data_IF_682975140763
#
_entry.id   IF_682975140763
#
_cell.length_a   1.000
_cell.length_b   1.000
_cell.length_c   1.000
_cell.angle_alpha   90.00
_cell.angle_beta   90.00
_cell.angle_gamma   90.00
#
_symmetry.space_group_name_H-M   'P 1'
#
loop_
_entity.id
_entity.type
_entity.pdbx_description
1 polymer ?
#
# COMPACT_ATOMS: atom_id res chain seq x y z
N UNK A 1 70.74 -27.82 -45.23
CA UNK A 1 69.90 -26.68 -45.19
C UNK A 1 68.49 -26.93 -44.76
N UNK A 2 67.84 -25.75 -44.52
CA UNK A 2 66.31 -25.52 -44.31
C UNK A 2 65.74 -26.18 -43.36
N UNK A 3 65.30 -25.42 -41.99
CA UNK A 3 63.58 -24.51 -42.19
C UNK A 3 62.89 -25.34 -41.49
N UNK A 4 62.12 -25.30 -40.04
CA UNK A 4 61.56 -24.34 -39.86
C UNK A 4 59.92 -23.91 -40.27
N UNK A 5 58.97 -24.07 -39.63
CA UNK A 5 58.16 -23.91 -38.26
C UNK A 5 57.06 -23.80 -37.80
N UNK A 6 56.52 -24.20 -36.61
CA UNK A 6 55.08 -23.69 -36.20
C UNK A 6 54.23 -24.28 -36.61
N UNK A 7 52.86 -24.78 -35.62
CA UNK A 7 52.44 -24.01 -34.37
C UNK A 7 50.95 -25.03 -34.66
N UNK A 8 50.46 -24.54 -33.05
CA UNK A 8 48.79 -24.34 -33.13
C UNK A 8 47.92 -25.67 -32.43
N UNK A 9 48.07 -25.70 -31.27
CA UNK A 9 47.17 -26.17 -30.47
C UNK A 9 46.14 -25.53 -30.66
N UNK A 10 44.70 -26.22 -31.25
CA UNK A 10 44.00 -25.91 -31.61
C UNK A 10 42.96 -26.27 -30.20
N UNK A 11 42.39 -24.53 -29.79
CA UNK A 11 40.70 -24.60 -29.42
C UNK A 11 39.87 -24.30 -29.67
N UNK A 12 39.07 -25.39 -30.16
CA UNK A 12 37.91 -25.96 -30.15
C UNK A 12 36.54 -24.44 -29.14
N UNK A 13 36.10 -23.70 -29.63
CA UNK A 13 35.03 -23.05 -29.47
C UNK A 13 33.75 -23.85 -29.66
N UNK A 14 32.98 -24.12 -28.95
CA UNK A 14 31.28 -24.29 -29.05
C UNK A 14 30.60 -23.24 -28.91
N UNK A 15 30.65 -22.93 -29.76
CA UNK A 15 29.10 -21.18 -29.73
C UNK A 15 27.39 -22.13 -29.37
N UNK A 16 27.05 -22.23 -28.35
CA UNK A 16 26.19 -22.76 -27.98
C UNK A 16 25.00 -21.16 -28.39
N UNK A 17 24.43 -21.53 -29.54
CA UNK A 17 23.61 -20.70 -29.92
C UNK A 17 22.11 -20.89 -29.07
N UNK A 18 22.36 -20.47 -27.83
CA UNK A 18 20.43 -20.27 -27.61
C UNK A 18 19.53 -19.87 -27.73
N UNK A 19 18.79 -20.60 -28.22
CA UNK A 19 17.09 -19.47 -29.32
C UNK A 19 16.23 -19.43 -28.07
N UNK A 20 16.27 -17.91 -27.35
CA UNK A 20 15.30 -17.99 -26.53
C UNK A 20 13.98 -18.13 -27.06
N UNK A 21 13.38 -19.07 -26.72
CA UNK A 21 12.04 -19.15 -27.34
C UNK A 21 10.98 -18.86 -26.16
N UNK A 22 10.33 -17.45 -26.52
CA UNK A 22 9.80 -16.56 -25.78
C UNK A 22 8.35 -16.90 -25.38
N UNK A 23 8.63 -17.53 -23.88
CA UNK A 23 7.01 -18.10 -23.65
C UNK A 23 6.42 -16.82 -22.93
N UNK A 24 5.01 -16.93 -23.30
CA UNK A 24 4.08 -15.57 -22.88
C UNK A 24 4.10 -15.66 -21.27
N UNK A 25 4.63 -14.84 -20.52
CA UNK A 25 4.96 -14.85 -19.68
C UNK A 25 3.95 -15.12 -18.02
N UNK A 26 4.53 -17.08 -17.98
CA UNK A 26 3.76 -17.13 -16.59
C UNK A 26 3.98 -16.33 -15.78
N UNK A 27 2.54 -15.80 -15.51
CA UNK A 27 2.53 -14.90 -14.24
C UNK A 27 3.48 -15.34 -13.24
N UNK A 28 4.40 -14.15 -12.78
CA UNK A 28 5.62 -14.82 -12.53
C UNK A 28 4.94 -15.06 -10.68
N UNK A 29 4.99 -16.15 -10.35
CA UNK A 29 5.38 -16.62 -8.60
C UNK A 29 5.53 -15.11 -7.87
N UNK A 30 4.53 -14.50 -7.28
CA UNK A 30 5.12 -13.59 -6.46
C UNK A 30 5.56 -13.86 -4.76
N UNK A 31 6.28 -13.74 -4.34
CA UNK A 31 6.05 -13.50 -2.73
C UNK A 31 4.94 -12.39 -2.31
N UNK A 32 4.34 -12.40 -1.32
CA UNK A 32 4.03 -11.33 -0.14
C UNK A 32 4.78 -10.48 -0.12
N UNK A 33 6.25 -10.92 0.35
CA UNK A 33 7.29 -10.02 0.33
C UNK A 33 7.74 -8.76 -1.13
N UNK A 34 7.83 -9.39 -2.16
CA UNK A 34 7.97 -9.10 -3.34
C UNK A 34 6.80 -8.12 -3.80
N UNK A 35 5.57 -8.52 -3.18
CA UNK A 35 4.60 -7.17 -3.24
C UNK A 35 4.62 -6.08 -2.75
N UNK A 36 5.37 -6.08 -1.55
CA UNK A 36 5.46 -5.30 -0.20
C UNK A 36 6.82 -4.35 -0.52
N UNK A 37 7.28 -5.26 -1.35
CA UNK A 37 8.88 -4.37 -1.82
C UNK A 37 8.44 -3.37 -2.94
N UNK A 38 7.81 -3.85 -3.82
CA UNK A 38 6.73 -3.11 -4.94
C UNK A 38 6.16 -1.66 -4.78
N UNK A 39 5.22 -2.09 -3.57
CA UNK A 39 4.52 -1.17 -2.93
C UNK A 39 5.17 0.06 -2.11
N UNK A 40 6.40 -0.19 -1.28
CA UNK A 40 7.21 0.43 -1.02
C UNK A 40 8.38 1.84 -1.82
N UNK A 41 8.30 0.72 -3.00
CA UNK A 41 9.15 1.51 -3.84
C UNK A 41 8.26 2.63 -4.83
N UNK A 42 7.20 2.16 -4.61
CA UNK A 42 5.87 3.56 -5.31
C UNK A 42 6.01 4.34 -4.34
N UNK A 43 5.60 4.35 -3.14
CA UNK A 43 5.74 5.34 -2.13
C UNK A 43 6.99 6.15 -1.85
N UNK A 44 8.09 5.50 -1.69
CA UNK A 44 9.26 6.01 -1.73
C UNK A 44 9.42 7.24 -3.32
N UNK A 45 8.61 6.76 -4.18
CA UNK A 45 8.68 7.75 -4.99
C UNK A 45 8.21 9.15 -5.30
N UNK A 46 7.08 8.76 -4.33
CA UNK A 46 5.84 10.15 -3.75
C UNK A 46 4.92 10.30 -4.99
N UNK A 47 4.33 8.87 -5.61
CA UNK A 47 3.46 9.12 -6.44
C UNK A 47 1.88 9.43 -5.99
N UNK A 48 1.28 10.24 -6.73
CA UNK A 48 0.23 11.62 -6.79
C UNK A 48 -0.85 10.86 -7.49
N UNK A 49 -1.77 11.12 -6.80
CA UNK A 49 -3.24 9.80 -7.28
C UNK A 49 -3.45 10.94 -8.23
N UNK A 50 -4.09 10.16 -9.15
CA UNK A 50 -4.96 10.49 -10.27
C UNK A 50 -5.37 9.38 -11.50
N UNK A 51 -6.82 9.39 -11.65
CA UNK A 51 -7.42 8.39 -12.35
C UNK A 51 -6.96 8.17 -13.86
N UNK A 52 -6.37 9.04 -13.71
CA UNK A 52 -5.92 8.92 -15.41
C UNK A 52 -4.57 9.18 -15.72
N UNK A 53 -3.34 9.33 -14.97
CA UNK A 53 -1.98 9.21 -14.98
C UNK A 53 -1.84 7.83 -15.03
N UNK A 54 0.13 7.71 -15.78
CA UNK A 54 0.69 6.90 -15.37
C UNK A 54 1.78 7.00 -14.49
N UNK A 55 2.40 6.35 -14.43
CA UNK A 55 3.98 6.72 -13.42
C UNK A 55 4.56 4.92 -13.71
N UNK A 56 6.36 5.14 -13.92
CA UNK A 56 6.59 4.28 -14.67
C UNK A 56 8.16 4.09 -13.42
N UNK A 57 8.28 3.07 -13.32
CA UNK A 57 9.29 2.46 -12.63
C UNK A 57 9.66 1.28 -12.48
N UNK A 58 10.85 0.39 -12.10
CA UNK A 58 11.81 -0.91 -12.59
C UNK A 58 10.34 -1.76 -12.52
N UNK A 59 9.47 -1.83 -12.19
CA UNK A 59 8.23 -2.96 -11.83
C UNK A 59 7.21 -2.95 -12.86
N UNK A 60 7.42 -1.62 -13.89
CA UNK A 60 6.25 -1.52 -15.09
C UNK A 60 5.85 0.17 -15.25
N UNK A 61 4.81 0.26 -15.97
CA UNK A 61 4.02 1.33 -16.16
C UNK A 61 2.50 0.97 -15.41
N UNK A 62 1.94 1.76 -14.19
CA UNK A 62 1.07 1.65 -14.25
C UNK A 62 -0.14 2.56 -13.74
N UNK A 63 -1.59 2.74 -13.79
CA UNK A 63 -2.54 4.13 -13.38
C UNK A 63 -2.12 4.36 -12.11
N UNK A 64 -2.14 5.69 -11.50
CA UNK A 64 -1.71 6.59 -10.36
C UNK A 64 -2.69 6.02 -9.45
N UNK A 65 -3.19 5.61 -9.34
CA UNK A 65 -5.20 5.30 -8.52
C UNK A 65 -4.97 4.12 -7.73
N UNK A 66 -5.74 4.05 -6.64
CA UNK A 66 -5.94 2.90 -5.43
C UNK A 66 -5.53 1.27 -6.57
N UNK A 67 -6.69 0.97 -7.82
CA UNK A 67 -6.74 -0.25 -8.30
C UNK A 67 -4.88 -0.36 -9.44
N UNK A 68 -4.66 0.59 -9.50
CA UNK A 68 -3.56 0.78 -10.39
C UNK A 68 -2.19 0.50 -9.76
N UNK A 69 -2.09 1.28 -8.31
CA UNK A 69 -1.08 0.73 -7.10
C UNK A 69 -0.88 -0.52 -6.57
N UNK A 70 -2.40 -1.08 -6.71
CA UNK A 70 -2.62 -2.91 -6.23
C UNK A 70 -1.77 -3.25 -7.82
N UNK A 71 -2.15 -3.17 -8.25
CA UNK A 71 -2.01 -3.64 -10.18
C UNK A 71 -0.32 -4.06 -9.92
N UNK A 72 0.56 -2.41 -9.46
CA UNK A 72 2.09 -2.46 -10.09
C UNK A 72 2.35 -3.51 -8.87
N UNK A 73 1.97 -3.14 -7.12
CA UNK A 73 2.22 -4.19 -6.44
C UNK A 73 2.61 -5.69 -6.53
N UNK A 74 1.30 -6.29 -7.12
CA UNK A 74 0.99 -7.65 -7.81
C UNK A 74 2.09 -7.86 -9.04
N UNK A 75 2.06 -7.20 -9.77
CA UNK A 75 3.13 -7.07 -10.61
C UNK A 75 2.19 -7.68 -11.66
N UNK A 76 1.19 -7.71 -12.32
CA UNK A 76 -0.04 -7.71 -12.86
C UNK A 76 0.62 -6.97 -14.33
N UNK A 77 0.23 -7.96 -15.36
CA UNK A 77 0.62 -7.42 -17.08
C UNK A 77 -0.15 -5.92 -17.13
N UNK A 78 -0.61 -5.31 -16.75
CA UNK A 78 -1.53 -3.95 -16.56
C UNK A 78 -2.66 -3.51 -15.91
N UNK A 79 -3.21 -2.07 -16.00
CA UNK A 79 -4.02 -2.07 -14.48
C UNK A 79 -4.99 -2.25 -14.50
N UNK A 80 -5.59 -3.27 -13.54
CA UNK A 80 -6.70 -3.37 -13.00
C UNK A 80 -7.83 -2.55 -12.72
N UNK A 81 -8.80 -2.55 -12.45
CA UNK A 81 -9.66 -1.61 -11.28
C UNK A 81 -10.50 -2.54 -10.14
N UNK A 82 -11.04 -1.65 -9.12
CA UNK A 82 -11.42 -2.33 -7.97
C UNK A 82 -12.88 -3.03 -8.52
N UNK A 83 -13.20 -3.22 -9.90
CA UNK A 83 -14.35 -4.24 -10.46
C UNK A 83 -13.61 -5.39 -10.68
N UNK A 84 -12.29 -5.31 -11.52
CA UNK A 84 -11.82 -6.23 -12.02
C UNK A 84 -10.51 -6.94 -11.52
N UNK A 85 -9.91 -6.52 -10.28
CA UNK A 85 -9.26 -6.57 -9.32
C UNK A 85 -9.55 -8.91 -9.30
N UNK A 86 -11.52 -8.82 -9.05
CA UNK A 86 -11.87 -9.72 -8.79
C UNK A 86 -11.56 -11.02 -9.46
N UNK A 87 -11.25 -10.84 -10.83
CA UNK A 87 -10.92 -11.55 -11.93
C UNK A 87 -9.43 -12.14 -11.66
N UNK A 88 -8.76 -11.93 -11.30
CA UNK A 88 -7.08 -12.16 -10.66
C UNK A 88 -7.05 -12.64 -9.23
N UNK A 89 -8.26 -12.38 -8.90
CA UNK A 89 -7.86 -12.97 -7.35
C UNK A 89 -9.25 -13.86 -6.36
N UNK A 90 -9.41 -14.27 -5.46
CA UNK A 90 -10.25 -14.92 -4.89
C UNK A 90 -10.31 -14.29 -3.50
N UNK A 91 -11.83 -14.40 -2.89
CA UNK A 91 -12.20 -14.17 -1.28
C UNK A 91 -11.61 -15.03 -0.56
N UNK A 92 -10.97 -14.65 0.55
CA UNK A 92 -10.11 -15.34 1.76
C UNK A 92 -10.73 -15.06 3.30
N UNK A 93 -10.68 -15.80 4.02
CA UNK A 93 -11.00 -15.17 5.50
C UNK A 93 -10.32 -14.25 6.22
N UNK A 94 -10.92 -13.19 7.47
CA UNK A 94 -9.66 -12.20 7.93
C UNK A 94 -9.20 -12.25 8.02
N UNK A 95 -9.07 -14.17 9.02
CA UNK A 95 -7.97 -14.43 10.08
C UNK A 95 -6.78 -15.34 8.76
N UNK A 96 -6.76 -15.05 7.80
CA UNK A 96 -5.83 -15.85 6.49
C UNK A 96 -5.12 -14.61 6.27
N UNK A 97 -5.84 -13.50 6.31
CA UNK A 97 -4.84 -12.11 5.68
C UNK A 97 -3.13 -12.47 5.96
N UNK A 98 -2.55 -12.29 5.10
CA UNK A 98 -1.49 -12.19 4.73
C UNK A 98 -0.55 -11.29 4.44
N UNK A 99 0.39 -10.57 4.36
CA UNK A 99 1.14 -9.10 3.85
C UNK A 99 1.19 -9.15 2.31
N UNK A 100 0.31 -8.44 1.45
CA UNK A 100 0.03 -8.82 0.27
C UNK A 100 -0.96 -8.90 -0.68
N UNK A 101 -2.22 -9.57 0.52
CA UNK A 101 -3.34 -9.48 0.35
C UNK A 101 -3.92 -8.19 0.31
N UNK A 102 -5.19 -8.15 -0.25
CA UNK A 102 -6.19 -6.69 -0.72
C UNK A 102 -6.79 -6.69 0.29
N UNK A 103 -7.93 -5.45 0.43
CA UNK A 103 -8.96 -5.13 1.30
C UNK A 103 -9.65 -4.60 0.11
N UNK A 104 -10.93 -5.41 -0.75
CA UNK A 104 -11.57 -5.09 -2.18
C UNK A 104 -13.06 -4.54 -1.88
N UNK A 105 -13.03 -2.96 -2.24
CA UNK A 105 -14.26 -2.24 -2.24
C UNK A 105 -14.54 -2.29 -4.02
N UNK A 106 -15.49 -3.47 -4.59
CA UNK A 106 -15.42 -3.30 -5.96
C UNK A 106 -16.13 -2.48 -6.68
N UNK A 107 -16.90 -1.37 -5.94
CA UNK A 107 -17.42 -0.35 -6.48
C UNK A 107 -17.46 0.59 -7.68
N UNK A 108 -17.60 1.04 -8.84
CA UNK A 108 -17.01 1.57 -9.80
C UNK A 108 -16.75 3.10 -9.61
N UNK A 109 -15.54 3.61 -10.28
CA UNK A 109 -15.65 5.03 -10.28
C UNK A 109 -14.79 5.14 -8.98
N UNK A 110 -15.25 6.55 -8.50
CA UNK A 110 -15.00 6.95 -7.31
C UNK A 110 -15.52 6.46 -5.99
N UNK A 111 -16.23 5.66 -6.42
CA UNK A 111 -17.33 4.73 -5.10
C UNK A 111 -16.68 3.69 -4.64
N UNK A 112 -15.33 3.32 -5.66
CA UNK A 112 -14.38 1.57 -5.23
C UNK A 112 -13.25 2.45 -4.32
N UNK A 113 -12.72 1.42 -3.95
CA UNK A 113 -11.19 1.61 -3.60
C UNK A 113 -10.50 0.57 -3.07
N UNK A 114 -9.37 0.28 -3.01
CA UNK A 114 -8.36 -1.05 -2.57
C UNK A 114 -7.43 -0.65 -1.62
N UNK A 115 -6.65 -1.40 -0.84
CA UNK A 115 -6.06 -1.02 -0.43
C UNK A 115 -5.33 -2.63 0.20
N UNK A 116 -3.80 -2.43 0.13
CA UNK A 116 -2.88 -3.90 0.00
C UNK A 116 -2.85 -3.91 1.58
N UNK A 117 -2.89 -4.72 2.33
CA UNK A 117 -2.66 -5.29 3.53
C UNK A 117 -1.56 -5.38 3.80
N UNK A 118 -0.71 -5.21 4.68
CA UNK A 118 1.09 -4.95 5.08
C UNK A 118 1.36 -5.28 6.86
N UNK A 119 0.23 -5.85 7.10
CA UNK A 119 -0.01 -6.70 8.75
C UNK A 119 -0.69 -6.04 9.61
N UNK A 120 -1.13 -6.49 10.86
CA UNK A 120 -1.82 -6.65 12.06
C UNK A 120 -1.29 -5.29 12.40
N UNK A 121 -1.96 -4.44 13.18
CA UNK A 121 -1.12 -3.37 14.00
C UNK A 121 -1.89 -3.94 15.63
N UNK A 122 -2.51 -4.40 15.45
CA UNK A 122 -2.77 -4.89 17.02
C UNK A 122 -3.63 -6.31 16.88
N UNK A 123 -3.26 -7.19 18.16
CA UNK A 123 -3.57 -9.07 18.08
C UNK A 123 -4.93 -9.32 18.13
N UNK A 124 -5.98 -8.04 18.04
CA UNK A 124 -7.65 -8.40 18.41
C UNK A 124 -7.80 -8.03 16.64
N UNK A 125 -6.63 -7.98 15.76
CA UNK A 125 -6.99 -7.51 14.25
C UNK A 125 -7.82 -6.92 13.90
N UNK A 126 -7.97 -5.82 14.77
CA UNK A 126 -8.90 -4.34 14.98
C UNK A 126 -7.93 -3.17 14.21
N UNK A 127 -6.81 -3.13 13.86
CA UNK A 127 -6.29 -1.85 12.83
C UNK A 127 -5.42 -2.77 12.18
N UNK A 128 -4.98 -2.41 11.00
CA UNK A 128 -4.07 -3.07 10.05
C UNK A 128 -3.19 -1.91 9.47
N UNK A 129 -2.04 -2.20 9.03
CA UNK A 129 -1.33 -1.30 8.13
C UNK A 129 -1.27 -1.43 6.46
N UNK A 130 -1.73 -0.93 6.02
CA UNK A 130 -2.12 -0.73 4.42
C UNK A 130 -1.29 0.39 3.75
N UNK A 131 -0.69 -0.08 2.41
CA UNK A 131 0.07 0.75 1.36
C UNK A 131 -1.55 0.91 0.94
N UNK A 132 -1.91 2.17 0.34
CA UNK A 132 -2.77 2.84 -0.40
C UNK A 132 -2.09 3.50 -2.06
N UNK A 133 -3.00 4.15 -2.53
CA UNK A 133 -2.68 5.31 -3.28
C UNK A 133 -4.44 5.64 -3.12
N UNK A 134 -4.17 6.90 -2.46
CA UNK A 134 -5.74 7.68 -2.29
C UNK A 134 -5.54 8.59 -2.82
N UNK A 135 -6.67 9.44 -2.92
CA UNK A 135 -6.78 11.21 -3.75
C UNK A 135 -6.34 12.23 -3.00
N UNK A 136 -6.27 12.20 -1.42
CA UNK A 136 -5.85 12.83 -0.47
C UNK A 136 -4.63 13.04 -0.04
N UNK A 137 -3.83 11.62 -0.33
CA UNK A 137 -2.29 11.16 0.36
C UNK A 137 -0.98 11.09 -0.87
N UNK A 138 -2.05 10.90 -2.15
CA UNK A 138 -1.10 9.82 -2.91
C UNK A 138 -0.87 8.91 -2.47
N UNK A 139 0.43 7.94 -3.01
CA UNK A 139 0.84 6.29 -2.34
C UNK A 139 1.69 6.83 -1.03
N UNK A 140 0.86 6.16 -0.13
CA UNK A 140 1.46 6.31 2.05
C UNK A 140 1.49 4.92 2.03
N UNK A 141 1.72 4.88 3.24
CA UNK A 141 1.03 3.72 4.49
C UNK A 141 0.24 4.13 5.54
N UNK A 142 -0.54 3.66 5.62
CA UNK A 142 -1.64 4.00 6.75
C UNK A 142 -1.57 2.85 7.25
N UNK A 143 -2.27 3.29 8.85
CA UNK A 143 -2.99 2.64 10.26
C UNK A 143 -4.02 2.58 9.77
N UNK A 144 -5.27 1.59 9.40
CA UNK A 144 -6.48 2.04 9.23
C UNK A 144 -7.13 0.97 9.86
N UNK A 145 -8.79 0.69 10.43
CA UNK A 145 -9.49 -0.37 11.15
C UNK A 145 -9.96 -1.00 10.14
N UNK A 146 -9.83 -2.23 10.77
CA UNK A 146 -10.58 -3.28 10.02
C UNK A 146 -12.37 -3.14 9.36
N UNK A 147 -12.99 -3.53 8.47
CA UNK A 147 -12.12 -3.83 7.02
C UNK A 147 -11.50 -2.50 6.43
N UNK A 148 -12.48 -1.31 6.67
CA UNK A 148 -11.89 0.10 6.46
C UNK A 148 -12.45 0.78 6.94
N UNK A 149 -12.58 2.35 6.97
CA UNK A 149 -13.19 3.46 7.34
C UNK A 149 -14.92 3.23 7.07
N UNK A 150 -15.42 3.55 8.57
CA UNK A 150 -16.91 3.57 8.27
C UNK A 150 -17.35 4.56 7.31
N UNK A 151 -18.73 4.48 6.46
CA UNK A 151 -18.77 5.26 5.30
C UNK A 151 -17.78 4.56 4.08
N UNK A 152 -17.44 4.10 3.92
CA UNK A 152 -16.24 3.62 2.49
C UNK A 152 -17.24 2.15 1.63
N UNK A 153 -18.34 1.68 2.59
CA UNK A 153 -18.51 0.45 2.00
C UNK A 153 -18.11 -0.61 2.30
N UNK A 154 -18.34 -1.94 1.56
CA UNK A 154 -17.33 -3.01 2.17
C UNK A 154 -16.36 -3.41 1.13
N UNK A 155 -15.83 -3.78 2.20
CA UNK A 155 -14.30 -4.88 1.96
C UNK A 155 -14.36 -5.73 1.97
N UNK A 156 -14.21 -6.48 0.64
CA UNK A 156 -13.95 -8.56 0.73
C UNK A 156 -12.16 -8.34 1.18
N UNK A 157 -12.05 -9.20 2.24
CA UNK A 157 -10.19 -9.66 2.15
C UNK A 157 -10.36 -10.54 0.32
N UNK A 158 -8.97 -10.26 -0.25
CA UNK A 158 -8.69 -11.28 -1.18
C UNK A 158 -7.22 -11.08 -1.39
N UNK A 159 -6.96 -12.38 -2.52
CA UNK A 159 -5.73 -13.34 -2.34
C UNK A 159 -5.22 -12.97 -4.14
N UNK A 160 -3.86 -12.99 -4.15
CA UNK A 160 -3.81 -12.85 -5.60
C UNK A 160 -3.77 -14.29 -6.53
N UNK A 161 -3.84 -14.85 -7.38
CA UNK A 161 -3.89 -16.18 -7.76
C UNK A 161 -2.78 -16.63 -7.98
N UNK A 162 -1.72 -15.87 -8.48
CA UNK A 162 -0.31 -15.89 -8.86
C UNK A 162 1.16 -15.70 -7.51
N UNK A 163 -0.20 -15.75 -6.32
CA UNK A 163 1.25 -15.66 -4.98
C UNK A 163 1.49 -16.83 -4.88
N UNK A 164 2.73 -17.37 -4.94
CA UNK A 164 3.21 -17.89 -4.36
C UNK A 164 4.28 -18.01 -2.52
N UNK A 165 3.76 -18.88 -1.99
CA UNK A 165 4.01 -18.55 -0.31
C UNK A 165 5.41 -18.41 -0.12
N UNK A 166 5.80 -17.03 0.33
CA UNK A 166 6.79 -16.58 1.43
C UNK A 166 6.00 -15.56 2.21
N UNK A 167 5.43 -15.69 3.35
CA UNK A 167 4.72 -15.01 3.95
C UNK A 167 5.97 -13.96 4.90
N UNK A 168 5.82 -12.64 4.42
CA UNK A 168 7.05 -12.03 4.68
C UNK A 168 7.12 -11.44 6.38
N UNK A 169 7.86 -10.88 6.89
CA UNK A 169 6.96 -10.31 8.38
C UNK A 169 6.33 -9.27 8.45
N UNK A 170 5.25 -8.99 9.42
CA UNK A 170 4.62 -7.91 9.46
C UNK A 170 5.44 -6.37 9.45
N UNK A 171 5.27 -5.65 8.38
CA UNK A 171 5.74 -4.26 8.38
C UNK A 171 6.28 -3.80 9.67
N UNK A 172 7.32 -3.82 10.83
CA UNK A 172 7.35 -3.01 11.78
C UNK A 172 7.91 -1.62 10.47
N UNK A 173 6.87 -0.52 11.38
CA UNK A 173 7.09 0.74 10.88
C UNK A 173 8.50 1.27 11.67
N UNK A 174 9.15 1.99 11.20
CA UNK A 174 10.02 2.80 12.15
C UNK A 174 9.29 3.27 12.53
N UNK A 175 9.45 3.70 14.04
CA UNK A 175 8.73 4.10 14.91
C UNK A 175 8.79 5.47 14.52
N UNK A 176 8.30 6.92 13.54
CA UNK A 176 7.66 7.80 13.90
C UNK A 176 8.21 7.86 15.10
N UNK A 177 9.09 8.84 15.70
CA UNK A 177 8.77 9.03 17.20
C UNK A 177 7.62 9.92 17.43
N UNK A 178 6.51 9.32 18.26
CA UNK A 178 5.29 9.49 18.15
C UNK A 178 5.13 11.03 19.32
N UNK A 179 5.43 12.04 18.24
CA UNK A 179 4.93 13.75 18.68
C UNK A 179 4.62 12.99 19.87
N UNK A 180 4.91 14.05 20.47
CA UNK A 180 4.05 13.51 22.38
C UNK A 180 2.73 13.95 22.06
N UNK A 181 1.73 12.98 22.11
CA UNK A 181 0.48 13.72 22.65
C UNK A 181 0.37 14.57 22.97
N UNK A 182 -0.26 15.38 22.67
CA UNK A 182 -0.62 16.30 23.62
C UNK A 182 -1.57 15.51 24.81
N UNK A 183 -1.19 16.19 26.02
CA UNK A 183 -2.32 15.14 27.23
C UNK A 183 -3.49 15.14 26.35
N UNK A 184 -4.29 14.15 26.92
CA UNK A 184 -6.18 13.99 26.25
C UNK A 184 -6.68 15.37 27.24
N UNK A 185 -6.98 16.09 25.80
CA UNK A 185 -7.91 17.16 25.95
C UNK A 185 -9.30 16.74 27.42
N UNK A 186 -9.13 17.48 28.78
CA UNK A 186 -9.84 17.16 29.59
C UNK A 186 -11.21 17.74 29.97
N UNK A 187 -12.09 17.84 30.45
CA UNK A 187 -13.06 18.29 30.83
C UNK A 187 -12.10 19.81 31.85
N UNK A 188 -12.72 20.86 31.55
CA UNK A 188 -12.70 22.31 31.96
C UNK A 188 -10.99 23.23 31.20
N UNK A 189 -10.33 22.26 30.40
CA UNK A 189 -9.51 22.55 29.62
C UNK A 189 -10.04 23.72 28.28
N UNK A 190 -9.24 25.26 28.33
CA UNK A 190 -9.74 25.55 27.40
C UNK A 190 -8.54 25.50 25.75
N UNK A 191 -9.44 25.43 24.71
CA UNK A 191 -8.97 25.31 23.40
C UNK A 191 -9.15 26.45 22.71
N UNK A 192 -8.21 26.69 21.51
CA UNK A 192 -8.46 27.88 21.00
C UNK A 192 -8.57 27.10 19.38
N UNK A 193 -9.45 27.37 18.67
CA UNK A 193 -9.19 27.07 17.26
C UNK A 193 -10.24 28.65 16.10
N UNK A 194 -9.75 29.17 15.47
CA UNK A 194 -10.22 30.30 14.68
C UNK A 194 -10.35 31.67 15.44
N UNK A 195 -9.38 31.99 16.47
CA UNK A 195 -9.28 32.80 17.38
C UNK A 195 -10.66 33.06 18.27
N UNK A 196 -11.17 31.85 18.40
CA UNK A 196 -12.25 31.47 19.65
C UNK A 196 -11.48 30.54 20.69
N UNK A 197 -12.51 31.00 21.61
CA UNK A 197 -11.75 29.92 23.05
C UNK A 197 -13.46 29.31 23.46
N UNK A 198 -13.09 27.94 23.50
CA UNK A 198 -13.92 27.25 23.75
C UNK A 198 -13.43 26.38 25.07
N UNK A 199 -14.41 25.79 26.28
CA UNK A 199 -14.32 25.25 27.33
C UNK A 199 -14.82 23.60 27.27
N UNK A 200 -13.76 22.60 27.32
CA UNK A 200 -14.43 21.54 27.59
C UNK A 200 -15.51 21.08 28.38
N UNK A 201 -16.39 20.31 28.02
CA UNK A 201 -17.49 20.01 29.06
C UNK A 201 -18.17 19.01 28.99
N UNK A 202 -18.60 17.94 29.62
CA UNK A 202 -18.84 16.77 29.44
C UNK A 202 -18.01 15.97 28.19
N UNK A 203 -16.81 16.63 27.89
CA UNK A 203 -16.54 15.75 26.59
C UNK A 203 -16.58 16.37 25.24
N UNK A 204 -16.67 17.71 25.37
CA UNK A 204 -17.69 18.40 24.36
C UNK A 204 -17.01 19.90 24.16
N UNK A 205 -16.52 20.65 23.46
CA UNK A 205 -16.29 21.67 22.88
C UNK A 205 -16.94 22.80 23.41
N UNK A 206 -16.94 23.76 24.40
CA UNK A 206 -18.30 24.52 24.59
C UNK A 206 -17.79 26.15 24.31
N UNK A 207 -18.95 26.63 23.42
CA UNK A 207 -18.17 28.36 23.37
C UNK A 207 -17.86 29.42 24.44
N UNK A 208 -16.82 29.71 25.25
CA UNK A 208 -16.93 30.72 25.93
C UNK A 208 -17.48 31.70 25.59
N UNK A 209 -19.14 32.01 26.36
CA UNK A 209 -19.88 33.45 25.98
C UNK A 209 -19.14 34.37 26.96
N UNK A 210 -19.19 35.86 26.59
CA UNK A 210 -18.79 37.11 27.22
C UNK A 210 -19.33 37.20 28.91
N UNK A 211 -20.63 36.33 29.26
CA UNK A 211 -20.52 36.11 30.87
C UNK A 211 -19.85 35.66 31.52
N UNK A 212 -19.01 34.45 31.17
CA UNK A 212 -18.05 34.11 32.05
C UNK A 212 -17.33 34.51 32.43
N UNK A 213 -16.91 35.53 31.74
CA UNK A 213 -15.29 36.13 31.66
C UNK A 213 -15.54 37.19 33.36
N UNK A 214 -16.79 37.77 33.69
CA UNK A 214 -17.35 38.63 35.26
C UNK A 214 -17.22 37.58 36.10
N UNK A 215 -16.84 36.55 36.29
CA UNK A 215 -16.94 35.51 37.43
C UNK A 215 -15.57 35.48 38.40
N UNK A 216 -14.81 35.72 37.76
CA UNK A 216 -13.07 35.41 38.41
C UNK A 216 -12.45 36.94 38.77
N UNK A 217 -13.27 37.69 39.77
CA UNK A 217 -12.57 38.65 40.59
C UNK A 217 -13.11 39.07 42.33
#
# INVERSE_FOLDING_TARGET
>A
MKARRFSATGIAAAIAVIIGMLLPGAANAQSGSDMIERARSWVAADVGYSGSNYFTNQYGTYRTDCSGYVSMAWGLGSSYTTVTLPSVSYPIAKDALEPGDILNNPLPGTSGHVVLFAGWADEAHTEYYAYEESPSGGAHLSQIPYPYWPGYGTFTPRRYVGVTSNTPPPVVVPEVEKAPQPDPIEDGDDIRHDGQVYRIAGGAPMAVTSDEKARKV
#
